data_IF_294893773949
#
_entry.id   IF_294893773949
#
_cell.length_a   1.000
_cell.length_b   1.000
_cell.length_c   1.000
_cell.angle_alpha   90.00
_cell.angle_beta   90.00
_cell.angle_gamma   90.00
#
_symmetry.space_group_name_H-M   'P 1'
#
loop_
_entity.id
_entity.type
_entity.pdbx_description
1 polymer ?
#
# COMPACT_ATOMS: atom_id res chain seq x y z
N UNK A 1 -34.70 -0.98 6.40
CA UNK A 1 -34.00 -0.94 5.47
C UNK A 1 -32.70 0.02 5.56
N UNK A 2 -31.80 -1.34 5.58
CA UNK A 2 -30.30 -0.60 5.82
C UNK A 2 -29.68 -0.57 4.23
N UNK A 3 -29.46 0.97 4.27
CA UNK A 3 -28.49 1.61 3.17
C UNK A 3 -27.69 0.77 2.34
N UNK A 4 -27.91 0.13 1.05
CA UNK A 4 -26.31 -0.42 0.25
C UNK A 4 -25.21 1.38 0.08
N UNK A 5 -24.65 1.74 1.16
CA UNK A 5 -24.01 2.73 1.38
C UNK A 5 -21.66 2.67 0.49
N UNK A 6 -21.80 1.03 -0.07
CA UNK A 6 -20.75 0.42 -0.52
C UNK A 6 -20.57 0.59 -1.69
N UNK A 7 -21.48 0.44 -2.68
CA UNK A 7 -21.35 0.11 -4.27
C UNK A 7 -21.48 1.58 -5.11
N UNK A 8 -21.71 2.95 -4.62
CA UNK A 8 -21.34 3.94 -5.66
C UNK A 8 -20.00 5.21 -5.14
N UNK A 9 -19.05 4.55 -5.27
CA UNK A 9 -17.97 5.53 -5.31
C UNK A 9 -16.85 4.60 -6.43
N UNK A 10 -17.03 4.72 -7.56
CA UNK A 10 -15.93 4.68 -8.49
C UNK A 10 -14.85 3.79 -8.22
N UNK A 11 -14.52 2.94 -8.83
CA UNK A 11 -13.60 2.19 -9.04
C UNK A 11 -13.46 0.71 -9.07
N UNK A 12 -14.40 0.30 -10.68
CA UNK A 12 -14.25 -1.41 -10.07
C UNK A 12 -12.99 -1.76 -10.30
N UNK A 13 -12.95 -2.56 -8.99
CA UNK A 13 -11.87 -3.74 -9.47
C UNK A 13 -13.13 -4.43 -8.28
N UNK A 14 -13.97 -5.21 -9.24
CA UNK A 14 -15.17 -6.15 -8.87
C UNK A 14 -14.91 -7.12 -7.59
N UNK A 15 -16.19 -7.56 -7.12
CA UNK A 15 -16.60 -8.65 -6.30
C UNK A 15 -15.53 -10.30 -6.94
N UNK A 16 -15.67 -9.97 -8.10
CA UNK A 16 -14.92 -11.32 -8.83
C UNK A 16 -13.13 -11.37 -8.53
N UNK A 17 -12.94 -10.21 -8.25
CA UNK A 17 -10.89 -10.02 -7.74
C UNK A 17 -10.81 -10.81 -6.38
N UNK A 18 -11.97 -10.67 -5.51
CA UNK A 18 -12.00 -10.88 -4.11
C UNK A 18 -12.78 -12.64 -4.21
N UNK A 19 -13.12 -13.54 -5.11
CA UNK A 19 -13.24 -14.59 -5.17
C UNK A 19 -12.08 -15.62 -5.42
N UNK A 20 -10.98 -15.28 -5.57
CA UNK A 20 -10.10 -15.92 -6.29
C UNK A 20 -8.97 -16.36 -5.12
N UNK A 21 -9.46 -15.41 -3.49
CA UNK A 21 -8.52 -15.94 -2.84
C UNK A 21 -9.26 -16.19 -1.24
N UNK A 22 -10.65 -17.09 -1.78
CA UNK A 22 -11.58 -17.69 -0.17
C UNK A 22 -11.34 -16.47 0.76
N UNK A 23 -11.04 -15.99 1.20
CA UNK A 23 -11.39 -14.88 2.40
C UNK A 23 -11.25 -13.48 1.70
N UNK A 24 -12.30 -12.06 2.38
CA UNK A 24 -12.62 -11.58 2.01
C UNK A 24 -11.29 -10.30 2.28
N UNK A 25 -10.15 -9.82 0.82
CA UNK A 25 -9.22 -9.42 1.22
C UNK A 25 -9.43 -7.96 1.70
N UNK A 26 -8.42 -7.57 2.51
CA UNK A 26 -8.59 -6.05 3.17
C UNK A 26 -8.35 -5.29 1.80
N UNK A 27 -9.08 -4.04 1.21
CA UNK A 27 -8.26 -3.17 0.55
C UNK A 27 -8.49 -1.84 0.79
N UNK A 28 -7.27 -1.09 0.82
CA UNK A 28 -7.17 0.13 1.43
C UNK A 28 -5.92 0.69 0.37
N UNK A 29 -5.82 2.38 0.72
CA UNK A 29 -5.18 3.36 -0.11
C UNK A 29 -3.85 3.85 0.57
N UNK A 30 -2.79 3.76 0.20
CA UNK A 30 -1.83 4.04 1.43
C UNK A 30 -0.85 5.47 -0.13
N UNK A 31 -0.93 6.62 0.53
CA UNK A 31 -0.44 7.87 -0.21
C UNK A 31 0.79 8.38 0.58
N UNK A 32 2.01 8.63 0.08
CA UNK A 32 2.99 9.01 1.11
C UNK A 32 3.59 9.97 0.40
N UNK A 33 3.91 11.33 0.87
CA UNK A 33 4.53 12.27 0.74
C UNK A 33 6.20 12.09 0.37
N UNK A 34 7.02 12.07 -0.50
CA UNK A 34 8.20 12.31 -0.74
C UNK A 34 8.67 13.24 0.35
N UNK A 35 8.52 14.29 0.91
CA UNK A 35 8.36 14.77 2.16
C UNK A 35 8.57 14.73 3.05
N UNK A 36 8.26 13.11 3.62
CA UNK A 36 8.17 12.25 4.87
C UNK A 36 9.52 11.75 4.78
N UNK A 37 10.35 11.83 3.80
CA UNK A 37 11.32 11.27 3.32
C UNK A 37 12.84 12.04 3.09
N UNK A 38 12.48 13.31 3.39
CA UNK A 38 13.31 15.03 2.97
C UNK A 38 13.40 14.51 1.41
N UNK A 39 12.83 14.07 0.11
CA UNK A 39 13.25 13.42 -1.12
C UNK A 39 12.22 14.60 -2.24
N UNK A 40 11.61 15.40 -1.78
CA UNK A 40 10.84 16.16 -2.29
C UNK A 40 11.67 16.99 -3.64
N UNK A 41 11.13 17.15 -4.89
CA UNK A 41 11.94 17.75 -6.10
C UNK A 41 13.22 17.10 -6.24
N UNK A 42 13.66 16.16 -5.44
CA UNK A 42 14.91 15.60 -5.66
C UNK A 42 15.17 15.01 -7.26
N UNK A 43 14.03 13.95 -7.06
CA UNK A 43 13.95 12.77 -7.96
C UNK A 43 13.50 12.73 -8.92
N UNK A 44 13.64 12.73 -10.18
CA UNK A 44 13.28 12.72 -11.65
C UNK A 44 12.10 11.18 -11.56
N UNK A 45 11.20 11.53 -12.71
CA UNK A 45 10.57 10.99 -12.66
C UNK A 45 10.47 9.11 -12.95
N UNK A 46 11.87 8.93 -13.73
CA UNK A 46 12.53 8.18 -13.77
C UNK A 46 12.86 7.09 -12.68
N UNK A 47 13.60 8.21 -12.11
CA UNK A 47 13.83 7.77 -10.67
C UNK A 47 12.87 6.98 -9.38
N UNK A 48 11.36 8.19 -10.03
CA UNK A 48 10.20 7.82 -8.77
C UNK A 48 9.66 6.65 -9.55
N UNK A 49 9.70 6.53 -10.78
CA UNK A 49 9.52 5.19 -11.48
C UNK A 49 9.62 3.40 -11.02
N UNK A 50 11.12 4.02 -11.31
CA UNK A 50 12.12 2.92 -10.18
C UNK A 50 12.12 2.53 -9.23
N UNK A 51 11.91 3.74 -8.23
CA UNK A 51 12.06 3.35 -6.61
C UNK A 51 10.22 2.62 -6.13
N UNK A 52 9.28 3.08 -7.26
CA UNK A 52 7.80 2.87 -7.09
C UNK A 52 7.98 1.21 -7.98
N UNK A 53 8.50 0.78 -8.71
CA UNK A 53 8.27 -0.81 -8.89
C UNK A 53 9.05 -1.87 -8.30
N UNK A 54 10.28 -1.33 -7.17
CA UNK A 54 10.95 -2.07 -6.95
C UNK A 54 10.03 -2.17 -5.59
N UNK A 55 9.17 -1.12 -4.94
CA UNK A 55 8.49 -1.33 -3.56
C UNK A 55 7.27 -2.11 -4.15
N UNK A 56 6.66 -2.06 -5.03
CA UNK A 56 5.61 -3.11 -5.51
C UNK A 56 5.73 -4.61 -5.45
N UNK A 57 6.84 -4.53 -6.30
CA UNK A 57 7.57 -6.16 -6.04
C UNK A 57 7.74 -6.60 -4.50
N UNK A 58 8.92 -5.83 -3.73
CA UNK A 58 8.69 -6.30 -2.52
C UNK A 58 7.70 -6.39 -1.53
N UNK A 59 6.41 -5.49 -1.31
CA UNK A 59 5.57 -5.87 -1.15
C UNK A 59 4.65 -6.77 -1.76
N UNK A 60 4.80 -7.13 -2.84
CA UNK A 60 4.18 -8.68 -3.43
C UNK A 60 4.77 -9.63 -2.52
N UNK A 61 6.05 -9.91 -2.99
CA UNK A 61 6.66 -10.94 -2.60
C UNK A 61 6.79 -11.31 -0.85
N UNK A 62 7.47 -10.56 0.19
CA UNK A 62 7.09 -10.78 1.34
C UNK A 62 5.94 -10.48 2.11
N UNK A 63 5.21 -9.59 1.63
CA UNK A 63 3.89 -9.71 2.46
C UNK A 63 2.33 -9.84 1.67
N UNK A 64 2.42 -10.54 0.31
CA UNK A 64 1.83 -10.81 -0.25
C UNK A 64 0.42 -9.89 -0.19
N UNK A 65 0.91 -8.52 -0.38
CA UNK A 65 0.16 -7.29 -0.96
C UNK A 65 0.03 -7.30 -2.56
N UNK A 66 -0.49 -7.50 -3.11
CA UNK A 66 -1.44 -6.73 -4.22
C UNK A 66 -1.29 -5.20 -4.71
N UNK A 67 -0.70 -4.53 -5.47
CA UNK A 67 -1.00 -3.23 -5.83
C UNK A 67 -1.72 -3.25 -7.46
N UNK A 68 -3.10 -3.24 -7.07
CA UNK A 68 -3.96 -2.82 -7.80
C UNK A 68 -3.95 -1.74 -8.79
N UNK A 69 -3.56 -0.84 -8.21
CA UNK A 69 -3.61 0.74 -9.18
C UNK A 69 -2.47 1.84 -8.08
N UNK A 70 -1.99 2.47 -9.21
CA UNK A 70 -1.08 3.42 -8.46
C UNK A 70 -0.82 4.08 -8.81
N UNK A 71 -0.23 5.37 -8.42
CA UNK A 71 0.38 6.64 -8.99
C UNK A 71 1.54 7.08 -8.30
N UNK A 72 2.60 7.94 -8.84
CA UNK A 72 3.99 8.51 -8.84
C UNK A 72 3.85 9.92 -8.68
N UNK A 73 4.90 10.86 -8.30
CA UNK A 73 5.08 11.72 -9.12
C UNK A 73 3.63 12.69 -9.64
N UNK A 74 4.08 13.04 -10.78
CA UNK A 74 2.96 14.33 -11.64
C UNK A 74 1.91 13.65 -12.18
N UNK A 75 1.95 12.03 -12.11
CA UNK A 75 1.08 11.30 -12.69
C UNK A 75 -0.27 10.79 -12.02
N UNK A 76 0.29 10.96 -10.53
CA UNK A 76 -0.99 11.16 -9.51
C UNK A 76 -2.26 11.91 -9.48
N UNK A 77 -2.28 13.03 -10.64
CA UNK A 77 -3.41 14.35 -10.40
C UNK A 77 -3.61 14.66 -9.07
N UNK A 78 -2.80 14.24 -8.01
CA UNK A 78 -2.98 15.43 -6.99
C UNK A 78 -1.75 16.60 -6.70
N UNK A 79 -2.00 17.46 -7.60
CA UNK A 79 -0.45 17.58 -8.38
C UNK A 79 -0.22 19.23 -7.84
N UNK A 80 -0.63 19.69 -6.48
CA UNK A 80 -0.31 21.18 -5.51
C UNK A 80 0.79 20.64 -4.74
N UNK A 81 1.10 19.60 -4.12
CA UNK A 81 1.47 19.65 -3.16
C UNK A 81 2.94 18.27 -2.99
N UNK A 82 3.66 18.48 -3.96
CA UNK A 82 5.22 18.13 -4.44
C UNK A 82 5.42 16.11 -4.60
N UNK A 83 6.40 15.62 -4.70
CA UNK A 83 6.02 14.07 -5.34
C UNK A 83 5.33 13.53 -4.44
N UNK A 84 4.64 12.47 -4.98
CA UNK A 84 4.09 11.24 -4.22
C UNK A 84 4.28 9.81 -4.76
N UNK A 85 3.81 8.81 -3.63
CA UNK A 85 3.59 7.55 -3.57
C UNK A 85 2.32 7.23 -3.54
N UNK A 86 1.28 6.64 -4.10
CA UNK A 86 0.62 6.31 -3.81
C UNK A 86 -0.12 4.99 -4.43
N UNK A 87 -0.90 4.05 -3.64
CA UNK A 87 -0.84 2.47 -3.88
C UNK A 87 -2.06 2.43 -3.25
N UNK A 88 -3.30 1.62 -4.27
CA UNK A 88 -4.31 1.07 -4.06
C UNK A 88 -3.74 -0.47 -3.82
N UNK A 89 -3.90 -1.17 -2.90
CA UNK A 89 -3.06 -2.34 -1.92
C UNK A 89 -4.81 -3.31 -2.06
N UNK A 90 -4.47 -4.65 -2.24
CA UNK A 90 -5.41 -5.45 -1.98
C UNK A 90 -4.41 -6.32 -1.29
N UNK A 91 -4.69 -6.78 0.42
CA UNK A 91 -3.86 -7.50 1.50
C UNK A 91 -4.81 -8.64 1.65
N UNK A 92 -4.03 -9.83 1.69
CA UNK A 92 -4.69 -11.06 2.26
C UNK A 92 -4.68 -11.34 4.18
N UNK A 93 -5.57 -10.89 4.48
CA UNK A 93 -5.86 -10.26 6.25
C UNK A 93 -4.80 -11.84 6.96
N UNK A 94 -4.48 -13.19 6.36
CA UNK A 94 -3.26 -13.45 6.88
C UNK A 94 -1.70 -13.16 7.06
N UNK A 95 -1.39 -12.46 5.84
CA UNK A 95 -0.14 -11.80 6.28
C UNK A 95 -0.49 -10.23 7.33
N UNK A 96 -1.59 -9.84 7.87
CA UNK A 96 -1.62 -8.86 9.18
C UNK A 96 -1.81 -9.72 10.17
N UNK A 97 -0.75 -9.69 10.92
CA UNK A 97 -0.49 -10.50 12.08
C UNK A 97 0.15 -9.60 12.95
N UNK A 98 0.12 -10.09 14.41
CA UNK A 98 1.01 -9.65 15.30
C UNK A 98 1.70 -10.87 16.18
N UNK A 99 2.76 -10.31 16.76
CA UNK A 99 3.02 -11.85 17.54
C UNK A 99 3.00 -11.73 19.35
N UNK A 100 1.84 -12.70 20.01
CA UNK A 100 1.70 -12.62 20.95
C UNK A 100 3.20 -12.90 22.12
N UNK A 101 3.16 -12.25 23.45
CA UNK A 101 3.78 -12.15 24.58
C UNK A 101 4.09 -14.23 24.62
N UNK A 102 3.80 -15.18 24.19
CA UNK A 102 4.07 -16.47 23.73
C UNK A 102 4.61 -17.10 22.51
N UNK A 103 5.38 -15.86 21.41
CA UNK A 103 5.59 -16.02 20.14
C UNK A 103 5.05 -16.69 19.06
N UNK A 104 3.36 -16.60 19.44
CA UNK A 104 2.51 -17.21 18.53
C UNK A 104 2.09 -15.88 17.94
N UNK A 105 1.84 -16.44 16.35
CA UNK A 105 0.84 -15.30 15.48
C UNK A 105 0.05 -15.49 15.33
N UNK A 106 -1.07 -14.02 14.93
CA UNK A 106 -2.49 -13.56 15.57
C UNK A 106 -2.83 -13.08 14.59
N UNK A 107 -4.13 -13.29 13.72
CA UNK A 107 -4.51 -12.48 13.34
C UNK A 107 -5.01 -11.21 14.31
N UNK A 108 -4.16 -9.52 13.47
CA UNK A 108 -5.07 -8.60 13.60
C UNK A 108 -6.33 -8.01 13.61
N UNK A 109 -6.88 -7.45 14.68
CA UNK A 109 -8.25 -7.07 14.48
C UNK A 109 -8.52 -6.14 13.26
N UNK A 110 -9.63 -6.02 12.77
CA UNK A 110 -9.64 -5.23 11.31
C UNK A 110 -9.99 -3.56 11.25
N UNK A 111 -10.09 -3.10 12.67
CA UNK A 111 -9.38 -2.16 13.21
C UNK A 111 -8.44 -1.35 13.16
N UNK A 112 -7.23 -2.41 12.88
CA UNK A 112 -5.70 -2.12 12.97
C UNK A 112 -4.88 -2.32 11.52
N UNK A 113 -5.79 -3.11 10.64
CA UNK A 113 -5.58 -3.34 9.19
C UNK A 113 -5.10 -2.23 8.49
N UNK A 114 -5.49 -0.95 8.63
CA UNK A 114 -5.19 0.07 8.17
C UNK A 114 -3.84 0.69 8.40
N UNK A 115 -3.42 0.70 9.79
CA UNK A 115 -2.59 1.25 10.12
C UNK A 115 -1.13 0.09 9.87
N UNK A 116 -1.37 -0.92 10.70
CA UNK A 116 -0.42 -2.35 10.09
C UNK A 116 -0.10 -1.90 8.85
N UNK A 117 -0.98 -2.15 7.08
CA UNK A 117 -0.64 -2.11 5.74
C UNK A 117 0.70 -0.66 5.52
N UNK A 118 -0.18 0.77 6.05
CA UNK A 118 0.63 1.81 6.38
C UNK A 118 2.26 1.78 6.69
N UNK A 119 2.22 1.00 8.10
CA UNK A 119 3.75 1.14 8.58
C UNK A 119 4.63 -0.16 7.54
N UNK A 120 3.97 -1.14 7.14
CA UNK A 120 4.25 -2.09 5.96
C UNK A 120 5.27 -1.69 4.85
N UNK A 121 4.22 -0.53 3.96
CA UNK A 121 4.72 0.25 3.42
C UNK A 121 5.72 1.37 3.49
N UNK A 122 5.47 1.87 4.35
CA UNK A 122 6.69 2.91 4.84
C UNK A 122 7.48 2.79 4.81
N UNK A 123 7.81 1.47 5.45
CA UNK A 123 9.35 0.71 6.12
C UNK A 123 9.65 0.10 4.85
N UNK A 124 8.88 -0.34 3.64
CA UNK A 124 9.40 -0.66 2.59
C UNK A 124 10.24 -0.07 2.01
N UNK A 125 9.25 1.27 1.89
CA UNK A 125 9.06 2.39 0.93
C UNK A 125 11.20 3.09 1.71
N UNK A 126 11.11 3.17 3.03
CA UNK A 126 12.77 2.90 3.56
C UNK A 126 13.83 2.43 3.51
N UNK A 127 13.69 1.17 3.54
CA UNK A 127 14.63 -0.26 3.07
C UNK A 127 15.22 -0.23 2.05
N UNK A 128 14.03 0.65 0.64
CA UNK A 128 14.80 0.45 -0.95
C UNK A 128 14.98 2.39 -0.91
N UNK A 129 14.78 2.81 -0.38
CA UNK A 129 15.21 4.48 -0.64
C UNK A 129 16.80 4.30 0.16
N UNK A 130 16.97 3.47 1.21
CA UNK A 130 18.35 3.67 2.17
C UNK A 130 19.74 2.83 1.22
N UNK A 131 18.82 1.58 0.53
CA UNK A 131 19.51 1.38 -0.20
C UNK A 131 20.43 2.04 -1.39
N UNK A 132 19.52 2.34 -1.84
CA UNK A 132 19.64 3.73 -3.39
C UNK A 132 20.53 4.79 -2.94
N UNK A 133 20.64 5.92 -1.63
CA UNK A 133 21.00 6.56 -1.35
C UNK A 133 22.49 5.80 -0.55
N UNK A 134 22.85 4.86 -0.50
CA UNK A 134 24.01 4.29 0.21
C UNK A 134 25.01 3.51 -0.93
#
# INVERSE_FOLDING_TARGET
>A
KQRDWNIRRGGRSSPESLTIFGIPNYETRVTLQMSDFGLDGIMDNIELFRIYTKICERLSQDYGMYILSSAYGYCGKDNDKGDILKFNILVHPKFLTYIDQHGQSHMLPKNKHRAKVFELVRDTVMKILQKTHA
#
